data_IF_525634417973
#
_entry.id   IF_525634417973
#
_cell.length_a   1.000
_cell.length_b   1.000
_cell.length_c   1.000
_cell.angle_alpha   90.00
_cell.angle_beta   90.00
_cell.angle_gamma   90.00
#
_symmetry.space_group_name_H-M   'P 1'
#
loop_
_entity.id
_entity.type
_entity.pdbx_description
1 polymer ?
#
# COMPACT_ATOMS: atom_id res chain seq x y z
N UNK A 1 -6.12 10.69 -27.74
CA UNK A 1 -5.95 10.52 -26.29
C UNK A 1 -6.79 9.67 -24.84
N UNK A 2 -6.29 9.86 -23.73
CA UNK A 2 -6.75 9.11 -22.77
C UNK A 2 -7.14 7.91 -22.26
N UNK A 3 -6.43 6.41 -23.08
CA UNK A 3 -6.05 5.41 -22.53
C UNK A 3 -5.24 5.46 -21.25
N UNK A 4 -4.13 6.41 -21.23
CA UNK A 4 -3.28 6.19 -20.15
C UNK A 4 -4.18 6.72 -18.64
N UNK A 5 -5.04 7.75 -18.73
CA UNK A 5 -5.76 7.94 -17.39
C UNK A 5 -6.33 6.81 -17.01
N UNK A 6 -6.41 6.00 -17.54
CA UNK A 6 -7.53 4.11 -17.36
C UNK A 6 -6.31 3.70 -16.33
N UNK A 7 -4.90 3.56 -16.82
CA UNK A 7 -3.99 2.70 -16.26
C UNK A 7 -3.25 3.10 -15.36
N UNK A 8 -3.40 4.32 -14.59
CA UNK A 8 -2.75 5.20 -13.72
C UNK A 8 -3.24 4.47 -12.71
N UNK A 9 -4.26 3.94 -12.12
CA UNK A 9 -4.56 2.78 -11.17
C UNK A 9 -3.40 2.16 -10.51
N UNK A 10 -3.08 0.99 -11.54
CA UNK A 10 -1.96 -0.03 -11.17
C UNK A 10 -0.52 0.67 -10.33
N UNK A 11 -0.32 1.82 -11.37
CA UNK A 11 0.77 2.11 -11.10
C UNK A 11 0.89 2.81 -9.88
N UNK A 12 -0.78 3.76 -9.50
CA UNK A 12 -0.67 4.44 -8.12
C UNK A 12 -0.54 3.43 -6.80
N UNK A 13 -0.91 2.48 -7.02
CA UNK A 13 -1.23 1.43 -6.17
C UNK A 13 0.24 0.69 -5.99
N UNK A 14 0.78 0.26 -6.76
CA UNK A 14 2.36 -0.34 -6.57
C UNK A 14 2.94 0.39 -6.07
N UNK A 15 3.13 1.76 -6.47
CA UNK A 15 4.29 2.91 -5.62
C UNK A 15 3.62 2.83 -4.51
N UNK A 16 2.32 3.83 -4.03
CA UNK A 16 1.92 3.44 -2.54
C UNK A 16 2.39 2.00 -1.91
N UNK A 17 1.98 0.88 -2.65
CA UNK A 17 2.04 -0.27 -1.42
C UNK A 17 3.19 -0.51 -1.54
N UNK A 18 4.45 -0.39 -2.14
CA UNK A 18 5.72 -0.37 -2.48
C UNK A 18 5.97 0.73 -0.88
N UNK A 19 6.06 1.44 -0.89
CA UNK A 19 6.43 2.79 -0.10
C UNK A 19 5.74 2.33 1.52
N UNK A 20 4.46 1.61 1.23
CA UNK A 20 4.22 1.40 2.79
C UNK A 20 4.75 -0.11 3.27
N UNK A 21 5.03 -0.98 2.02
CA UNK A 21 5.83 -2.18 2.56
C UNK A 21 7.36 -1.89 3.39
N UNK A 22 8.00 -0.87 3.02
CA UNK A 22 9.03 0.37 3.17
C UNK A 22 8.62 0.74 4.85
N UNK A 23 8.01 1.49 4.94
CA UNK A 23 7.61 2.17 5.93
C UNK A 23 7.28 1.32 7.06
N UNK A 24 6.77 0.04 6.35
CA UNK A 24 6.42 -1.24 7.68
C UNK A 24 7.37 -1.84 8.37
N UNK A 25 8.40 -2.18 7.45
CA UNK A 25 9.86 -2.60 7.47
C UNK A 25 10.26 -1.32 8.85
N UNK A 26 10.67 -0.54 8.22
CA UNK A 26 11.51 0.45 9.48
C UNK A 26 10.65 0.53 10.62
N UNK A 27 9.60 0.62 10.80
CA UNK A 27 8.57 0.60 12.14
C UNK A 27 8.74 -0.65 12.59
N UNK A 28 8.82 -1.83 11.97
CA UNK A 28 9.03 -3.24 12.88
C UNK A 28 10.30 -3.77 13.12
N UNK A 29 11.39 -2.96 12.62
CA UNK A 29 12.69 -2.99 12.98
C UNK A 29 12.96 -1.82 13.98
N UNK A 30 12.52 -1.12 14.22
CA UNK A 30 12.95 0.17 15.31
C UNK A 30 11.86 -0.58 16.52
N UNK A 31 11.11 -1.14 16.64
CA UNK A 31 10.03 -2.13 17.36
C UNK A 31 10.88 -3.30 18.05
N UNK A 32 11.80 -3.60 16.98
CA UNK A 32 12.52 -4.68 17.54
C UNK A 32 12.04 -6.13 17.73
N UNK A 33 11.08 -6.27 16.57
CA UNK A 33 9.98 -7.29 16.38
C UNK A 33 10.99 -8.48 15.83
N UNK A 34 11.05 -9.77 16.26
CA UNK A 34 11.66 -10.85 15.75
C UNK A 34 11.67 -11.02 14.04
N UNK A 35 12.60 -11.36 13.70
CA UNK A 35 13.19 -11.39 12.58
C UNK A 35 11.98 -12.37 11.39
N UNK A 36 11.52 -13.19 12.48
CA UNK A 36 10.68 -14.42 11.61
C UNK A 36 9.48 -13.59 12.00
N UNK A 37 8.87 -12.49 12.91
CA UNK A 37 7.53 -12.13 12.55
C UNK A 37 7.42 -10.82 11.44
N UNK A 38 8.59 -9.98 11.56
CA UNK A 38 8.61 -9.45 10.62
C UNK A 38 8.51 -9.64 9.05
N UNK A 39 9.02 -10.69 8.96
CA UNK A 39 9.17 -11.37 7.37
C UNK A 39 7.39 -11.89 7.01
N UNK A 40 7.11 -12.61 7.87
CA UNK A 40 5.30 -12.88 8.06
C UNK A 40 4.86 -11.81 7.77
N UNK A 41 4.72 -10.73 8.73
CA UNK A 41 3.77 -9.73 8.17
C UNK A 41 4.20 -9.04 6.72
N UNK A 42 5.39 -8.87 6.63
CA UNK A 42 5.84 -8.19 5.06
C UNK A 42 5.30 -9.29 4.20
N UNK A 43 5.52 -10.31 4.09
CA UNK A 43 4.94 -11.36 3.03
C UNK A 43 3.82 -11.43 2.65
N UNK A 44 2.54 -11.77 4.67
CA UNK A 44 1.61 -11.45 4.28
C UNK A 44 0.83 -10.55 3.34
N UNK A 45 0.87 -9.26 3.38
CA UNK A 45 1.04 -8.02 2.78
C UNK A 45 1.33 -7.67 1.41
N UNK A 46 3.07 -8.44 0.62
CA UNK A 46 3.09 -8.48 -0.50
C UNK A 46 1.85 -9.63 -1.32
N UNK A 47 1.64 -10.83 -0.71
CA UNK A 47 0.94 -11.85 -0.98
C UNK A 47 -0.57 -11.28 -1.41
N UNK A 48 -0.46 -10.68 -1.03
CA UNK A 48 -2.26 -10.17 -0.86
C UNK A 48 -1.86 -8.69 -1.72
N UNK A 49 -1.06 -7.92 -2.02
CA UNK A 49 -0.89 -7.26 -3.33
C UNK A 49 -0.63 -7.93 -4.33
N UNK A 50 -0.11 -8.84 -4.78
CA UNK A 50 0.09 -9.35 -5.86
C UNK A 50 -0.79 -10.75 -5.43
N UNK A 51 -2.17 -10.75 -5.35
CA UNK A 51 -2.89 -11.72 -5.25
C UNK A 51 -3.85 -11.68 -6.76
N UNK A 52 -3.92 -12.95 -7.13
CA UNK A 52 -4.57 -13.00 -9.25
C UNK A 52 -6.24 -11.86 -8.93
N UNK A 53 -6.71 -11.90 -8.15
CA UNK A 53 -7.97 -11.18 -8.51
C UNK A 53 -7.45 -9.84 -8.06
N UNK A 54 -6.99 -9.29 -7.18
CA UNK A 54 -6.67 -8.31 -6.95
C UNK A 54 -6.16 -7.44 -8.29
N UNK A 55 -4.85 -8.13 -8.98
CA UNK A 55 -4.41 -7.66 -10.02
C UNK A 55 -5.03 -7.29 -11.10
N UNK A 56 -6.39 -8.18 -11.46
CA UNK A 56 -6.72 -8.54 -12.49
C UNK A 56 -8.00 -7.31 -11.96
N UNK A 57 -8.40 -7.11 -10.80
CA UNK A 57 -9.44 -5.82 -10.41
C UNK A 57 -8.34 -4.66 -10.78
N UNK A 58 -7.29 -4.38 -10.79
CA UNK A 58 -6.51 -2.93 -10.60
C UNK A 58 -6.40 -3.05 -12.07
N UNK A 59 -5.88 -3.94 -13.14
CA UNK A 59 -6.24 -3.88 -14.29
C UNK A 59 -7.10 -3.27 -15.55
N UNK A 60 -8.40 -3.39 -14.61
CA UNK A 60 -9.85 -3.12 -15.14
C UNK A 60 -9.35 -1.21 -15.25
N UNK A 61 -10.03 -1.37 -16.77
CA UNK A 61 -10.43 0.28 -17.15
C UNK A 61 -10.72 0.49 -15.98
N UNK A 62 -11.00 1.77 -14.93
CA UNK A 62 -11.27 2.26 -14.46
C UNK A 62 -11.08 4.14 -13.83
N UNK A 63 -12.11 4.88 -14.15
CA UNK A 63 -11.80 5.66 -13.30
C UNK A 63 -10.93 5.88 -11.68
N UNK A 64 -9.68 6.84 -12.07
CA UNK A 64 -9.03 6.61 -10.31
C UNK A 64 -9.78 6.66 -9.33
N UNK A 65 -9.25 6.17 -8.29
CA UNK A 65 -9.89 6.08 -6.87
C UNK A 65 -9.78 7.51 -6.22
N UNK A 66 -10.74 7.81 -5.47
CA UNK A 66 -10.66 9.17 -4.62
C UNK A 66 -9.81 8.84 -3.75
N UNK A 67 -8.80 9.39 -3.02
CA UNK A 67 -8.11 9.02 -1.84
C UNK A 67 -8.83 8.83 -0.66
N UNK A 68 -10.03 8.96 -0.47
CA UNK A 68 -11.01 7.87 0.51
C UNK A 68 -10.80 6.16 0.36
N UNK A 69 -11.06 6.10 -0.91
CA UNK A 69 -11.18 4.93 -1.54
C UNK A 69 -9.53 4.36 -1.73
N UNK A 70 -8.75 4.56 -1.73
CA UNK A 70 -7.06 4.59 -1.97
C UNK A 70 -6.43 4.26 -0.08
N UNK A 71 -7.15 4.88 0.25
CA UNK A 71 -6.94 4.65 2.05
C UNK A 71 -7.33 3.59 2.66
N UNK A 72 -8.59 3.09 1.98
CA UNK A 72 -9.46 1.62 2.62
C UNK A 72 -8.82 0.66 2.09
N UNK A 73 -8.29 0.82 0.36
CA UNK A 73 -7.87 -0.33 -0.22
C UNK A 73 -6.37 -0.15 1.17
N UNK A 74 -5.39 0.56 0.92
CA UNK A 74 -4.28 0.43 1.59
C UNK A 74 -4.60 -0.11 3.50
N UNK A 75 -5.41 0.29 3.90
CA UNK A 75 -6.08 -0.50 5.28
C UNK A 75 -6.35 -1.71 5.46
N UNK A 76 -7.10 -2.05 4.10
CA UNK A 76 -7.17 -3.35 4.01
C UNK A 76 -5.87 -4.44 3.49
N UNK A 77 -5.21 -3.77 2.77
CA UNK A 77 -3.51 -4.65 2.66
C UNK A 77 -3.00 -4.49 4.02
N UNK A 78 -2.76 -3.64 4.65
CA UNK A 78 -1.97 -3.51 5.94
C UNK A 78 -2.43 -4.80 7.04
N UNK A 79 -4.03 -4.84 7.16
CA UNK A 79 -4.74 -5.66 8.04
C UNK A 79 -4.94 -6.88 7.47
N UNK A 80 -4.29 -7.67 6.28
CA UNK A 80 -4.64 -8.74 5.84
C UNK A 80 -3.05 -9.46 6.45
N UNK A 81 -2.27 -9.10 7.46
CA UNK A 81 -1.72 -9.29 7.53
C UNK A 81 -1.75 -9.43 9.17
N UNK A 82 -1.18 -10.02 9.97
CA UNK A 82 -1.22 -10.73 11.58
C UNK A 82 -1.36 -8.81 12.28
N UNK A 83 -0.71 -8.29 12.10
CA UNK A 83 -0.29 -6.57 12.27
C UNK A 83 -1.43 -5.89 12.25
N UNK A 84 -1.77 -5.63 13.86
CA UNK A 84 -2.78 -4.64 13.98
C UNK A 84 -2.66 -3.03 14.48
N UNK A 85 -2.81 -2.05 13.21
CA UNK A 85 -2.04 -0.93 13.36
C UNK A 85 -3.65 -0.11 14.28
N UNK A 86 -3.22 0.54 15.28
CA UNK A 86 -4.45 1.59 15.60
C UNK A 86 -4.15 2.86 14.60
N UNK A 87 -5.96 3.48 14.69
CA UNK A 87 -5.89 4.69 13.85
C UNK A 87 -5.79 5.33 13.88
N UNK A 88 -4.50 5.86 14.80
CA UNK A 88 -3.58 7.05 14.61
C UNK A 88 -2.42 6.49 13.58
N UNK A 89 -2.07 5.48 13.71
CA UNK A 89 -0.97 4.34 13.29
C UNK A 89 -1.06 4.34 11.77
N UNK A 90 -2.46 4.36 11.25
CA UNK A 90 -2.65 4.10 10.34
C UNK A 90 -2.86 5.34 9.49
N UNK A 91 -3.59 6.63 9.97
CA UNK A 91 -3.14 8.03 9.52
C UNK A 91 -2.03 8.37 9.23
N UNK A 92 -0.88 8.01 10.01
CA UNK A 92 0.42 9.15 9.86
C UNK A 92 0.83 7.74 8.25
N UNK A 93 0.52 6.82 8.67
CA UNK A 93 0.89 5.59 7.38
C UNK A 93 0.64 6.44 6.20
N UNK A 94 -0.64 6.35 6.31
CA UNK A 94 -1.63 7.29 4.52
C UNK A 94 -1.01 8.27 4.31
N UNK A 95 -0.55 9.26 5.31
CA UNK A 95 -0.07 10.39 5.40
C UNK A 95 1.70 10.21 4.34
N UNK A 96 2.33 9.44 5.20
CA UNK A 96 3.47 9.35 4.64
C UNK A 96 3.66 8.29 3.37
N UNK A 97 2.85 7.14 3.06
CA UNK A 97 3.06 6.59 2.03
C UNK A 97 2.22 8.16 0.44
N UNK A 98 1.29 8.76 0.91
CA UNK A 98 1.02 9.70 0.07
C UNK A 98 1.96 11.01 -0.29
N UNK A 99 2.55 11.13 0.72
CA UNK A 99 3.90 11.98 0.73
C UNK A 99 4.82 11.58 -0.05
N UNK A 100 4.89 10.65 0.13
CA UNK A 100 6.25 9.96 -0.79
C UNK A 100 6.00 9.68 -2.39
N UNK A 101 4.69 9.50 -2.56
CA UNK A 101 3.93 9.55 -4.09
C UNK A 101 4.08 10.98 -4.85
N UNK A 102 4.02 11.97 -3.76
CA UNK A 102 3.81 13.25 -4.18
C UNK A 102 5.31 13.83 -4.58
N UNK A 103 6.61 13.24 -3.57
CA UNK A 103 7.62 13.54 -4.08
C UNK A 103 8.15 12.84 -5.27
N UNK A 104 7.79 11.77 -5.59
CA UNK A 104 8.11 11.22 -6.81
C UNK A 104 7.91 11.22 -7.76
N UNK A 105 6.67 11.76 -8.45
CA UNK A 105 5.96 12.68 -9.22
C UNK A 105 6.36 14.01 -9.78
N UNK A 106 6.64 15.12 -8.89
CA UNK A 106 7.64 16.46 -8.45
C UNK A 106 9.00 15.95 -8.89
N UNK A 107 9.52 15.01 -8.67
CA UNK A 107 11.04 14.67 -9.56
C UNK A 107 11.07 13.87 -10.44
#
# INVERSE_FOLDING_TARGET
MVIGHLLTMPLVVINMGGEMIYILNQRLEAQNISSAKKHRVLNDVIRSMFEKSFIKEMFVPQQMYSMRSLRQLLERLVHSSIMRLNTLSMDKLFDLVSMGLKLQVII
#
